data_IF_085021397765
#
_entry.id   IF_085021397765
#
_cell.length_a   1.000
_cell.length_b   1.000
_cell.length_c   1.000
_cell.angle_alpha   90.00
_cell.angle_beta   90.00
_cell.angle_gamma   90.00
#
_symmetry.space_group_name_H-M   'P 1'
#
loop_
_entity.id
_entity.type
_entity.pdbx_description
1 polymer ?
#
# COMPACT_ATOMS: atom_id res chain seq x y z
N UNK A 1 14.48 0.10 18.96
CA UNK A 1 13.82 -0.81 17.70
C UNK A 1 15.44 -0.83 16.84
N UNK A 2 16.31 -1.86 16.72
CA UNK A 2 17.55 -1.39 15.62
C UNK A 2 16.78 -1.25 14.00
N UNK A 3 17.29 -0.37 13.35
CA UNK A 3 16.84 0.26 12.25
C UNK A 3 16.79 -1.01 11.24
N UNK A 4 17.65 -2.69 11.28
CA UNK A 4 18.06 -3.57 10.62
C UNK A 4 16.54 -4.26 10.61
N UNK A 5 15.37 -4.28 12.05
CA UNK A 5 14.67 -5.02 12.39
C UNK A 5 13.35 -4.15 11.66
N UNK A 6 13.34 -2.51 10.88
CA UNK A 6 11.86 -2.03 9.92
C UNK A 6 11.46 -2.54 9.01
N UNK A 7 10.25 -3.34 8.74
CA UNK A 7 9.81 -3.91 7.97
C UNK A 7 9.16 -2.90 6.97
N UNK A 8 10.47 -2.11 6.51
CA UNK A 8 9.78 -0.96 5.10
C UNK A 8 8.69 -1.39 4.18
N UNK A 9 8.28 -2.69 4.13
CA UNK A 9 7.19 -3.10 2.96
C UNK A 9 6.07 -3.62 3.82
N UNK A 10 5.99 -2.95 4.77
CA UNK A 10 4.86 -3.09 5.30
C UNK A 10 3.45 -1.90 5.03
N UNK A 11 2.98 -2.09 4.73
CA UNK A 11 1.32 -1.02 4.85
C UNK A 11 1.49 0.07 4.99
N UNK A 12 1.26 -0.24 6.66
CA UNK A 12 1.35 0.77 8.03
C UNK A 12 2.52 1.43 7.96
N UNK A 13 3.70 1.13 7.58
CA UNK A 13 5.05 2.31 7.45
C UNK A 13 4.70 3.47 6.97
N UNK A 14 5.29 4.14 7.97
CA UNK A 14 5.10 5.46 8.24
C UNK A 14 6.80 6.47 7.99
N UNK A 15 7.14 6.61 7.17
CA UNK A 15 8.85 6.85 6.85
C UNK A 15 9.55 8.07 7.92
N UNK A 16 8.18 8.65 8.79
CA UNK A 16 8.90 9.90 9.45
C UNK A 16 8.27 9.84 11.04
N UNK A 17 6.93 8.94 11.17
CA UNK A 17 6.49 8.42 12.62
C UNK A 17 6.24 6.80 12.54
N UNK A 18 6.00 6.59 13.93
CA UNK A 18 5.49 5.00 14.52
C UNK A 18 4.21 5.01 13.78
N UNK A 19 3.88 4.02 13.33
CA UNK A 19 2.65 3.39 12.61
C UNK A 19 1.82 3.32 13.26
N UNK A 20 0.74 3.36 12.71
CA UNK A 20 -0.70 3.22 13.23
C UNK A 20 -0.70 1.96 14.59
N UNK A 21 -0.32 0.34 14.07
CA UNK A 21 -0.57 -0.46 14.98
C UNK A 21 0.37 -0.49 16.18
N UNK A 22 1.78 0.25 15.77
CA UNK A 22 2.19 0.71 17.05
C UNK A 22 2.02 1.45 18.07
N UNK A 23 1.27 2.52 17.22
CA UNK A 23 0.81 3.65 18.22
C UNK A 23 -0.11 3.26 19.36
N UNK A 24 -1.03 2.49 19.04
CA UNK A 24 -2.31 1.40 19.26
C UNK A 24 -2.14 0.34 20.35
N UNK A 25 -1.41 -0.56 20.33
CA UNK A 25 -1.18 -1.32 20.39
C UNK A 25 0.62 -2.15 21.14
N UNK A 26 1.52 -0.92 21.06
CA UNK A 26 2.72 -0.97 21.27
C UNK A 26 3.77 -2.14 20.91
N UNK A 27 3.43 -2.32 19.87
CA UNK A 27 3.83 -3.46 19.55
C UNK A 27 4.71 -2.97 18.41
N UNK A 28 6.23 -4.07 18.31
CA UNK A 28 7.40 -3.58 17.57
C UNK A 28 7.42 -4.35 15.97
N UNK A 29 8.04 -4.20 15.01
CA UNK A 29 8.27 -4.95 13.85
C UNK A 29 8.80 -6.00 13.97
N UNK A 30 9.63 -6.51 14.69
CA UNK A 30 9.90 -7.77 15.26
C UNK A 30 8.87 -9.09 15.50
N UNK A 31 7.99 -8.41 16.16
CA UNK A 31 6.81 -9.30 16.39
C UNK A 31 5.60 -8.60 16.33
N UNK A 32 5.20 -8.03 15.38
CA UNK A 32 4.38 -7.18 14.88
C UNK A 32 3.01 -7.96 14.55
N UNK A 33 2.38 -8.36 15.00
CA UNK A 33 0.83 -9.40 14.58
C UNK A 33 0.19 -8.46 13.40
N UNK A 34 0.51 -7.43 13.26
CA UNK A 34 -0.72 -6.49 12.31
C UNK A 34 0.57 -5.95 10.79
N UNK A 35 1.75 -6.70 10.90
CA UNK A 35 2.55 -6.59 9.09
C UNK A 35 1.79 -7.25 8.64
N UNK A 36 1.78 -6.36 7.46
CA UNK A 36 0.88 -6.35 6.56
C UNK A 36 1.24 -5.96 4.86
N UNK A 37 2.02 -7.15 4.21
CA UNK A 37 3.02 -6.80 3.30
C UNK A 37 2.64 -6.16 1.88
N UNK A 38 3.22 -4.59 2.07
CA UNK A 38 2.84 -4.38 0.75
C UNK A 38 2.57 -4.93 -0.44
N UNK A 39 1.59 -4.67 -1.26
CA UNK A 39 0.76 -5.35 -1.89
C UNK A 39 1.39 -4.70 -3.57
N UNK A 40 0.91 -5.26 -4.53
CA UNK A 40 1.50 -4.45 -5.91
C UNK A 40 1.26 -3.46 -6.07
N UNK A 41 1.91 -2.06 -6.64
CA UNK A 41 1.37 -1.01 -6.83
C UNK A 41 1.41 -0.62 -8.21
N UNK A 42 0.10 -0.20 -8.96
CA UNK A 42 -0.13 -0.12 -10.19
C UNK A 42 -0.19 1.03 -10.57
N UNK A 43 0.51 1.73 -11.30
CA UNK A 43 0.78 2.95 -11.98
C UNK A 43 -0.12 2.72 -13.45
N UNK A 44 -1.26 4.37 -13.54
CA UNK A 44 -1.87 4.06 -14.99
C UNK A 44 -1.35 5.10 -15.45
N UNK A 45 -0.57 5.61 -16.63
CA UNK A 45 -0.55 6.70 -17.30
C UNK A 45 -1.29 6.88 -18.29
N UNK A 46 -1.57 7.89 -18.73
CA UNK A 46 -2.86 8.56 -19.59
C UNK A 46 -2.93 9.70 -19.53
N UNK A 47 -2.25 10.58 -21.02
CA UNK A 47 -1.71 11.60 -20.88
C UNK A 47 -2.82 12.29 -22.06
N UNK A 48 -3.99 11.67 -22.35
CA UNK A 48 -5.11 12.18 -23.39
C UNK A 48 -6.40 13.00 -22.65
N UNK A 49 -7.27 13.45 -23.96
CA UNK A 49 -8.41 13.93 -23.48
C UNK A 49 -9.21 12.88 -22.25
N UNK A 50 -10.03 13.78 -22.40
CA UNK A 50 -10.97 13.52 -20.83
C UNK A 50 -11.69 12.00 -21.41
N UNK A 51 -12.40 11.91 -22.21
CA UNK A 51 -13.25 11.04 -23.07
C UNK A 51 -12.72 9.60 -22.70
N UNK A 52 -11.06 9.89 -22.96
CA UNK A 52 -10.28 8.75 -23.18
C UNK A 52 -10.17 8.45 -21.58
N UNK A 53 -9.67 9.03 -20.85
CA UNK A 53 -9.91 8.85 -19.54
C UNK A 53 -11.10 8.08 -19.35
N UNK A 54 -12.29 8.52 -18.90
CA UNK A 54 -13.72 7.65 -18.86
C UNK A 54 -13.59 6.94 -19.22
N UNK A 55 -13.35 6.06 -20.58
CA UNK A 55 -13.53 4.90 -21.18
C UNK A 55 -12.24 4.02 -20.73
N UNK A 56 -11.34 4.37 -20.21
CA UNK A 56 -10.26 3.75 -19.54
C UNK A 56 -10.61 3.26 -17.73
N UNK A 57 -11.46 4.35 -17.10
CA UNK A 57 -11.98 4.05 -15.85
C UNK A 57 -11.81 2.21 -15.58
N UNK A 58 -12.95 1.83 -16.36
CA UNK A 58 -13.65 0.41 -16.08
C UNK A 58 -12.58 -0.36 -15.46
N UNK A 59 -11.01 -0.77 -16.50
CA UNK A 59 -9.99 -0.60 -16.32
C UNK A 59 -9.37 -0.88 -14.08
N UNK A 60 -9.72 -0.47 -13.56
CA UNK A 60 -9.74 0.49 -12.16
C UNK A 60 -10.69 -0.83 -11.67
N UNK A 61 -11.52 -1.27 -11.76
CA UNK A 61 -12.47 -2.28 -11.47
C UNK A 61 -12.05 -3.79 -11.72
N UNK A 62 -11.25 -4.28 -13.26
CA UNK A 62 -10.78 -5.34 -13.30
C UNK A 62 -9.47 -5.43 -12.64
N UNK A 63 -8.64 -4.22 -12.27
CA UNK A 63 -7.04 -4.56 -11.93
C UNK A 63 -7.18 -5.02 -10.10
N UNK A 64 -8.43 -4.55 -9.59
CA UNK A 64 -9.03 -4.37 -8.01
C UNK A 64 -9.13 -5.72 -7.62
N UNK A 65 -10.13 -6.21 -8.70
CA UNK A 65 -10.34 -8.34 -9.00
C UNK A 65 -8.69 -9.07 -9.12
N UNK A 66 -8.37 -8.61 -10.07
CA UNK A 66 -7.27 -9.15 -10.54
C UNK A 66 -6.44 -9.21 -9.63
N UNK A 67 -5.99 -7.95 -8.73
CA UNK A 67 -4.88 -7.88 -8.09
C UNK A 67 -5.35 -7.53 -6.53
N UNK A 68 -6.38 -8.33 -5.59
CA UNK A 68 -6.66 -7.77 -4.67
C UNK A 68 -5.59 -7.33 -3.92
N UNK A 69 -5.88 -5.70 -3.07
CA UNK A 69 -5.11 -4.92 -2.02
C UNK A 69 -4.45 -4.49 -2.73
N UNK A 70 -4.33 -4.27 -4.18
CA UNK A 70 -3.66 -3.28 -4.96
C UNK A 70 -3.32 -1.43 -4.65
N UNK A 71 -2.60 -0.92 -4.34
CA UNK A 71 -2.29 0.74 -4.54
C UNK A 71 -2.36 1.04 -6.26
#
# INVERSE_FOLDING_TARGET
MKKEQVKYDCRHFEGHIPCKPNKLHDVQCDDCSYYDKGTPRILFIKLGAIGDVIRTTPLLTKYKEKYPNCH
#
